data_IF_547093601594
#
_entry.id   IF_547093601594
#
_cell.length_a   1.000
_cell.length_b   1.000
_cell.length_c   1.000
_cell.angle_alpha   90.00
_cell.angle_beta   90.00
_cell.angle_gamma   90.00
#
_symmetry.space_group_name_H-M   'P 1'
#
loop_
_entity.id
_entity.type
_entity.pdbx_description
1 polymer ?
#
# COMPACT_ATOMS: atom_id res chain seq x y z
N UNK A 1 6.01 11.77 5.79
CA UNK A 1 4.94 10.11 5.62
C UNK A 1 3.59 10.19 6.00
N UNK A 2 2.99 9.60 4.73
CA UNK A 2 2.00 9.40 4.94
C UNK A 2 1.47 7.87 5.38
N UNK A 3 0.26 7.11 5.34
CA UNK A 3 -0.35 5.99 6.04
C UNK A 3 -1.12 5.28 5.04
N UNK A 4 -0.55 4.23 4.42
CA UNK A 4 -1.37 3.56 3.56
C UNK A 4 -2.12 2.24 4.59
N UNK A 5 -3.39 2.32 4.41
CA UNK A 5 -4.20 1.09 5.68
C UNK A 5 -4.55 0.22 4.12
N UNK A 6 -4.27 -1.37 5.01
CA UNK A 6 -5.20 -2.29 4.19
C UNK A 6 -6.23 -3.49 4.84
N UNK A 7 -6.66 -2.81 6.06
CA UNK A 7 -7.24 -3.34 6.77
C UNK A 7 -8.76 -3.87 5.81
N UNK A 8 -8.99 -3.30 5.03
CA UNK A 8 -10.33 -4.09 4.28
C UNK A 8 -10.14 -5.19 3.30
N UNK A 9 -8.49 -5.62 3.36
CA UNK A 9 -8.35 -6.31 2.43
C UNK A 9 -9.08 -7.67 2.33
N UNK A 10 -9.13 -8.23 3.73
CA UNK A 10 -9.38 -8.68 4.50
C UNK A 10 -10.72 -9.68 3.91
N UNK A 11 -10.76 -10.81 3.63
CA UNK A 11 -12.16 -11.66 3.46
C UNK A 11 -12.66 -11.67 4.57
N UNK A 12 -14.07 -11.63 4.81
CA UNK A 12 -15.25 -12.31 5.23
C UNK A 12 -15.55 -11.01 6.04
N UNK A 13 -15.43 -10.29 6.57
CA UNK A 13 -16.42 -8.70 7.00
C UNK A 13 -17.35 -8.98 6.39
N UNK A 14 -18.45 -8.12 6.83
CA UNK A 14 -19.65 -7.59 5.84
C UNK A 14 -19.18 -6.36 5.52
N UNK A 15 -19.66 -5.99 4.73
CA UNK A 15 -20.15 -4.38 4.01
C UNK A 15 -20.45 -3.76 4.77
N UNK A 16 -20.89 -3.80 5.78
CA UNK A 16 -21.55 -2.96 6.69
C UNK A 16 -20.42 -2.35 7.65
N UNK A 17 -19.43 -3.26 8.19
CA UNK A 17 -18.84 -3.38 9.10
C UNK A 17 -17.55 -2.57 8.63
N UNK A 18 -17.30 -3.17 7.22
CA UNK A 18 -16.13 -2.67 5.78
C UNK A 18 -16.29 -0.81 5.72
N UNK A 19 -17.82 -0.69 5.69
CA UNK A 19 -18.28 0.99 5.65
C UNK A 19 -17.54 1.82 7.17
N UNK A 20 -18.14 0.76 8.01
CA UNK A 20 -17.86 2.14 9.22
C UNK A 20 -16.10 1.76 9.84
N UNK A 21 -15.62 0.56 8.94
CA UNK A 21 -14.26 0.64 9.86
C UNK A 21 -13.50 1.58 8.85
N UNK A 22 -14.22 1.76 7.43
CA UNK A 22 -13.50 2.83 6.69
C UNK A 22 -13.61 4.16 7.12
N UNK A 23 -14.81 4.52 7.97
CA UNK A 23 -14.90 5.51 8.25
C UNK A 23 -13.92 6.03 9.94
N UNK A 24 -13.63 5.01 10.33
CA UNK A 24 -12.48 5.03 11.25
C UNK A 24 -11.39 5.16 11.10
N UNK A 25 -10.90 4.22 9.81
CA UNK A 25 -10.17 4.67 9.89
C UNK A 25 -9.33 6.15 8.80
N UNK A 26 -10.64 6.80 7.91
CA UNK A 26 -10.70 8.11 8.22
C UNK A 26 -10.03 9.09 8.94
N UNK A 27 -11.09 8.97 10.09
CA UNK A 27 -10.80 9.70 11.53
C UNK A 27 -9.26 9.46 12.02
N UNK A 28 -8.91 8.32 11.80
CA UNK A 28 -7.32 8.08 12.45
C UNK A 28 -6.27 8.88 11.34
N UNK A 29 -6.68 10.03 10.33
CA UNK A 29 -6.22 10.23 9.30
C UNK A 29 -4.94 9.56 8.70
N UNK A 30 -5.31 8.17 8.10
CA UNK A 30 -4.85 7.51 6.85
C UNK A 30 -5.34 8.54 5.60
N UNK A 31 -3.81 8.13 4.61
CA UNK A 31 -4.30 8.83 3.75
C UNK A 31 -4.78 8.18 2.45
N UNK A 32 -4.86 6.17 2.60
CA UNK A 32 -5.40 5.42 1.68
C UNK A 32 -5.95 4.49 2.19
N UNK A 33 -7.52 3.94 1.98
CA UNK A 33 -8.32 3.12 2.78
C UNK A 33 -8.31 2.15 1.79
N UNK A 34 -7.45 1.11 1.54
CA UNK A 34 -7.70 0.25 0.73
C UNK A 34 -8.63 -0.80 1.14
N UNK A 35 -9.66 -0.74 0.22
CA UNK A 35 -10.87 -1.26 -0.33
C UNK A 35 -10.94 -3.07 -0.36
N UNK A 36 -9.42 -3.28 -0.93
CA UNK A 36 -9.28 -4.83 -1.55
C UNK A 36 -9.80 -5.04 -2.98
N UNK A 37 -9.93 -6.18 -3.33
CA UNK A 37 -10.39 -6.42 -4.53
C UNK A 37 -11.88 -5.73 -5.06
N UNK A 38 -11.98 -5.30 -6.07
CA UNK A 38 -13.17 -4.45 -6.47
C UNK A 38 -14.53 -5.64 -6.43
N UNK A 39 -15.49 -5.43 -5.84
CA UNK A 39 -16.63 -6.03 -5.62
C UNK A 39 -17.54 -4.87 -5.28
N UNK A 40 -18.75 -5.37 -6.18
CA UNK A 40 -19.80 -4.48 -6.76
C UNK A 40 -20.48 -3.72 -5.50
N UNK A 41 -21.15 -4.52 -4.70
CA UNK A 41 -21.67 -4.08 -3.72
C UNK A 41 -20.86 -3.31 -2.39
N UNK A 42 -19.63 -3.42 -2.02
CA UNK A 42 -18.99 -2.77 -1.41
C UNK A 42 -18.43 -1.58 -1.85
N UNK A 43 -18.24 -1.23 -2.82
CA UNK A 43 -17.87 0.27 -3.77
C UNK A 43 -18.62 0.74 -4.30
N UNK A 44 -20.02 0.55 -4.65
CA UNK A 44 -21.20 0.71 -4.90
C UNK A 44 -21.95 1.60 -3.77
N UNK A 45 -21.67 0.95 -2.34
CA UNK A 45 -22.79 1.48 -1.19
C UNK A 45 -21.43 2.57 -0.64
N UNK A 46 -20.26 2.17 -1.14
CA UNK A 46 -18.85 3.32 -0.58
C UNK A 46 -19.01 4.26 -1.16
N UNK A 47 -19.90 4.51 -2.55
CA UNK A 47 -19.53 6.00 -3.39
C UNK A 47 -20.82 6.33 -2.83
N UNK A 48 -22.07 5.64 -2.58
CA UNK A 48 -23.70 6.71 -1.56
C UNK A 48 -23.34 6.81 -0.63
N UNK A 49 -22.43 6.15 0.70
CA UNK A 49 -22.46 6.36 1.83
C UNK A 49 -21.40 6.88 2.55
N UNK A 50 -20.07 6.63 1.77
CA UNK A 50 -19.20 7.49 2.78
C UNK A 50 -18.98 8.62 1.87
N UNK A 51 -18.39 9.89 3.10
CA UNK A 51 -18.02 11.36 2.97
C UNK A 51 -16.41 11.22 3.89
N UNK A 52 -15.30 10.70 3.25
CA UNK A 52 -13.90 10.50 3.97
C UNK A 52 -13.55 11.94 3.18
N UNK A 53 -13.09 12.64 4.56
CA UNK A 53 -12.20 13.70 4.37
C UNK A 53 -10.60 14.02 4.37
N UNK A 54 -10.07 12.49 5.25
CA UNK A 54 -8.65 12.82 4.73
C UNK A 54 -8.47 11.52 4.00
N UNK A 55 -8.66 10.36 4.11
CA UNK A 55 -8.85 9.21 3.28
C UNK A 55 -9.00 9.59 1.87
N UNK A 56 -8.21 8.67 1.01
CA UNK A 56 -9.01 8.20 -0.25
C UNK A 56 -8.97 6.76 -0.15
N UNK A 57 -10.58 6.38 -0.77
CA UNK A 57 -10.84 5.62 -0.97
C UNK A 57 -10.36 4.42 -2.28
N UNK A 58 -9.58 3.75 -2.00
CA UNK A 58 -8.51 2.54 -3.16
C UNK A 58 -9.31 1.22 -3.05
N UNK A 59 -9.11 0.81 -4.55
CA UNK A 59 -9.05 -0.38 -4.92
C UNK A 59 -8.05 -1.63 -4.98
N UNK A 60 -7.74 -2.38 -5.20
CA UNK A 60 -6.76 -3.14 -5.66
C UNK A 60 -6.87 -4.28 -5.60
N UNK A 61 -5.47 -4.98 -7.01
CA UNK A 61 -5.71 -5.60 -7.37
C UNK A 61 -4.58 -6.28 -8.46
N UNK A 62 -4.22 -7.20 -9.10
CA UNK A 62 -3.39 -7.43 -10.20
C UNK A 62 -3.63 -6.32 -11.56
N UNK A 63 -2.22 -6.55 -11.77
CA UNK A 63 -2.74 -5.92 -13.71
C UNK A 63 -3.25 -6.47 -14.36
N UNK A 64 -3.39 -7.74 -14.40
CA UNK A 64 -4.89 -8.70 -15.26
C UNK A 64 -6.00 -8.63 -14.59
N UNK A 65 -6.80 -7.69 -13.61
CA UNK A 65 -8.10 -7.42 -12.81
C UNK A 65 -8.40 -5.80 -13.31
N UNK A 66 -7.89 -5.40 -14.57
CA UNK A 66 -7.92 -3.92 -14.91
C UNK A 66 -9.48 -3.77 -15.21
N UNK A 67 -10.20 -4.69 -16.00
CA UNK A 67 -11.53 -4.11 -15.99
C UNK A 67 -12.27 -4.22 -14.51
N UNK A 68 -12.04 -4.87 -13.40
CA UNK A 68 -12.46 -5.02 -12.57
C UNK A 68 -12.12 -3.26 -11.74
N UNK A 69 -11.12 -3.07 -11.44
CA UNK A 69 -10.45 -1.81 -11.35
C UNK A 69 -10.92 -0.78 -11.72
N UNK A 70 -10.81 -0.65 -13.01
CA UNK A 70 -11.52 0.35 -13.61
C UNK A 70 -13.23 0.28 -13.31
N UNK A 71 -13.81 -0.57 -12.88
CA UNK A 71 -15.23 -0.58 -12.43
C UNK A 71 -15.58 -0.05 -10.79
N UNK A 72 -14.79 -0.23 -10.37
CA UNK A 72 -14.66 -0.10 -8.40
C UNK A 72 -14.74 1.91 -8.57
N UNK A 73 -14.51 2.61 -9.50
CA UNK A 73 -14.52 4.28 -9.86
C UNK A 73 -14.05 5.00 -8.87
N UNK A 74 -12.99 4.21 -8.01
CA UNK A 74 -12.49 4.82 -6.72
C UNK A 74 -11.29 5.88 -7.46
N UNK A 75 -10.80 6.99 -7.29
CA UNK A 75 -9.87 7.69 -6.93
C UNK A 75 -8.50 7.19 -7.29
N UNK A 76 -8.32 6.45 -6.53
CA UNK A 76 -7.12 5.86 -6.47
C UNK A 76 -6.78 4.34 -6.83
N UNK A 77 -6.27 3.61 -6.93
CA UNK A 77 -6.05 2.42 -7.35
C UNK A 77 -4.75 1.71 -6.67
N UNK A 78 -4.65 0.49 -6.34
CA UNK A 78 -3.42 -0.07 -6.43
C UNK A 78 -3.21 -1.30 -6.80
N UNK A 79 -2.02 -1.50 -7.52
CA UNK A 79 -1.60 -2.24 -8.64
C UNK A 79 -0.75 -3.05 -7.87
N UNK A 80 -0.83 -4.50 -7.19
CA UNK A 80 -0.31 -5.55 -6.85
C UNK A 80 0.61 -6.48 -7.81
N UNK A 81 1.66 -6.09 -7.90
CA UNK A 81 2.19 -7.28 -8.96
C UNK A 81 3.57 -7.91 -8.29
N UNK A 82 3.85 -9.02 -8.43
CA UNK A 82 4.89 -9.77 -7.76
C UNK A 82 5.58 -10.34 -9.43
N UNK A 83 6.81 -10.32 -9.64
CA UNK A 83 7.86 -10.73 -10.39
C UNK A 83 7.66 -10.40 -11.69
N UNK A 84 7.56 -11.17 -12.93
CA UNK A 84 7.87 -10.81 -14.41
C UNK A 84 6.44 -10.29 -14.89
N UNK A 85 6.54 -9.66 -15.62
CA UNK A 85 5.32 -9.00 -16.41
C UNK A 85 5.07 -7.80 -16.65
N UNK A 86 6.04 -6.93 -16.92
CA UNK A 86 6.13 -5.51 -17.27
C UNK A 86 5.49 -5.06 -17.82
N UNK A 87 5.09 -5.67 -19.55
CA UNK A 87 4.22 -5.01 -20.31
C UNK A 87 2.84 -5.40 -20.00
N UNK A 88 2.53 -6.01 -19.28
CA UNK A 88 1.07 -6.24 -18.29
C UNK A 88 0.82 -4.91 -17.33
N UNK A 89 1.64 -4.86 -16.95
CA UNK A 89 2.06 -3.96 -15.93
C UNK A 89 2.12 -2.49 -16.51
N UNK A 90 2.70 -2.50 -16.86
CA UNK A 90 2.35 -0.88 -18.27
C UNK A 90 1.76 -0.57 -18.52
N UNK A 91 0.66 -1.57 -18.87
CA UNK A 91 -0.37 -1.33 -19.82
C UNK A 91 -1.43 -1.36 -18.99
N UNK A 92 -1.74 -1.82 -17.75
CA UNK A 92 -2.67 -1.74 -16.93
C UNK A 92 -2.61 -0.41 -16.13
N UNK A 93 -1.11 0.11 -15.92
CA UNK A 93 -0.98 1.52 -14.60
C UNK A 93 -1.39 2.39 -16.20
N UNK A 94 -1.10 2.56 -17.43
CA UNK A 94 -1.06 3.90 -18.25
C UNK A 94 -3.01 3.93 -18.27
N UNK A 95 -3.99 2.61 -18.24
CA UNK A 95 -5.36 2.58 -18.74
C UNK A 95 -6.32 3.79 -17.44
N UNK A 96 -5.43 3.22 -16.33
CA UNK A 96 -5.70 3.73 -15.02
C UNK A 96 -5.12 4.96 -15.04
N UNK A 97 -4.28 5.38 -15.52
CA UNK A 97 -3.94 6.86 -15.35
C UNK A 97 -4.75 7.36 -16.15
N UNK A 98 -4.67 7.13 -17.25
CA UNK A 98 -5.64 7.52 -18.57
C UNK A 98 -7.25 8.07 -18.10
N UNK A 99 -7.24 6.52 -17.34
CA UNK A 99 -9.08 6.81 -16.29
C UNK A 99 -9.14 8.03 -15.18
N UNK A 100 -7.73 8.49 -15.59
CA UNK A 100 -8.16 9.86 -14.27
C UNK A 100 -7.72 9.17 -12.89
N UNK A 101 -6.82 7.88 -12.38
CA UNK A 101 -7.16 7.64 -11.49
C UNK A 101 -5.63 7.57 -10.61
N UNK A 102 -5.16 7.96 -9.49
CA UNK A 102 -3.56 7.65 -8.77
C UNK A 102 -3.60 6.39 -8.91
N UNK A 103 -2.33 6.29 -9.15
CA UNK A 103 -2.03 4.46 -9.01
C UNK A 103 -0.86 4.62 -8.46
N UNK A 104 -0.84 3.45 -7.57
CA UNK A 104 -0.07 3.22 -6.28
C UNK A 104 0.31 1.75 -6.91
N UNK A 105 1.85 1.37 -7.17
CA UNK A 105 2.03 0.38 -7.63
C UNK A 105 2.82 -0.34 -6.43
N UNK A 106 1.99 -1.96 -6.08
CA UNK A 106 3.02 -2.99 -4.91
C UNK A 106 3.95 -3.79 -5.72
N UNK A 107 4.85 -3.42 -5.28
CA UNK A 107 6.00 -4.61 -5.74
C UNK A 107 6.39 -5.77 -4.84
N UNK A 108 6.09 -6.33 -4.82
CA UNK A 108 5.96 -7.63 -3.98
C UNK A 108 7.20 -8.53 -4.62
N UNK A 109 7.66 -8.35 -3.62
CA UNK A 109 9.44 -9.62 -3.36
C UNK A 109 10.51 -8.78 -3.80
N UNK A 110 10.38 -7.69 -4.00
CA UNK A 110 11.31 -6.08 -4.56
C UNK A 110 12.76 -6.34 -3.68
N UNK A 111 12.66 -6.60 -2.47
CA UNK A 111 14.04 -6.69 -1.88
C UNK A 111 14.33 -8.22 -1.55
N UNK A 112 13.90 -9.13 -1.89
CA UNK A 112 14.14 -10.79 -2.73
C UNK A 112 14.72 -10.71 -3.78
N UNK A 113 13.76 -9.52 -4.67
CA UNK A 113 14.62 -9.68 -5.77
C UNK A 113 15.85 -9.21 -6.10
N UNK A 114 15.79 -7.65 -5.24
CA UNK A 114 16.95 -6.99 -5.17
C UNK A 114 18.50 -7.20 -4.81
N UNK A 115 17.72 -8.82 -4.01
CA UNK A 115 19.15 -9.62 -3.40
C UNK A 115 20.03 -10.35 -4.25
N UNK A 116 19.30 -10.58 -5.78
CA UNK A 116 19.15 -11.50 -6.76
C UNK A 116 19.63 -10.86 -8.10
N UNK A 117 19.04 -9.86 -8.30
CA UNK A 117 19.39 -8.94 -9.76
C UNK A 117 18.55 -7.75 -9.12
N UNK A 118 19.77 -6.17 -8.58
CA UNK A 118 19.10 -5.05 -8.39
C UNK A 118 18.69 -4.73 -9.87
N UNK A 119 19.45 -4.63 -10.83
CA UNK A 119 19.09 -4.12 -12.23
C UNK A 119 17.59 -4.65 -12.42
N UNK A 120 17.31 -5.96 -12.45
CA UNK A 120 15.86 -6.48 -12.91
C UNK A 120 14.76 -5.78 -11.79
N UNK A 121 15.60 -5.30 -10.57
CA UNK A 121 13.97 -5.18 -9.57
C UNK A 121 13.92 -3.98 -9.58
N UNK A 122 14.84 -3.02 -9.95
CA UNK A 122 14.78 -1.82 -10.84
C UNK A 122 13.64 -1.50 -11.64
N UNK A 123 13.90 -2.34 -12.69
CA UNK A 123 13.17 -1.85 -14.03
C UNK A 123 11.34 -2.43 -13.69
N UNK A 124 11.12 -3.01 -12.45
CA UNK A 124 9.66 -2.62 -11.71
C UNK A 124 9.69 -1.13 -11.56
N UNK A 125 10.62 -0.72 -10.86
CA UNK A 125 9.72 0.47 -9.95
C UNK A 125 9.90 1.77 -11.49
N UNK A 126 10.51 1.33 -12.75
CA UNK A 126 10.76 2.42 -13.81
C UNK A 126 9.91 2.26 -14.53
N UNK A 127 9.89 0.84 -14.47
CA UNK A 127 8.61 0.42 -15.69
C UNK A 127 7.13 1.17 -14.74
N UNK A 128 7.11 1.01 -13.96
CA UNK A 128 5.53 1.67 -13.25
C UNK A 128 5.86 3.17 -12.83
N UNK A 129 6.77 3.89 -12.79
CA UNK A 129 7.03 5.30 -13.05
C UNK A 129 6.79 5.74 -14.15
N UNK A 130 7.08 5.35 -15.77
CA UNK A 130 7.43 5.33 -17.00
C UNK A 130 6.00 5.45 -17.69
N UNK A 131 5.20 4.46 -17.10
CA UNK A 131 3.79 4.21 -17.11
C UNK A 131 2.55 5.34 -16.70
N UNK A 132 3.28 5.96 -15.53
CA UNK A 132 2.69 7.53 -14.74
C UNK A 132 1.86 6.43 -13.43
N UNK A 133 2.48 5.86 -12.84
CA UNK A 133 2.61 5.59 -11.35
C UNK A 133 2.79 6.49 -10.70
N UNK A 134 1.66 6.86 -10.12
CA UNK A 134 1.91 8.02 -8.49
C UNK A 134 2.82 7.80 -7.21
N UNK A 135 3.03 6.33 -6.81
CA UNK A 135 4.20 6.14 -6.14
C UNK A 135 4.60 4.01 -6.34
N UNK A 136 5.22 4.24 -6.11
CA UNK A 136 5.79 2.20 -6.15
C UNK A 136 6.41 2.16 -4.47
N UNK A 137 5.23 1.07 -3.89
CA UNK A 137 5.71 0.91 -2.35
C UNK A 137 6.41 -0.40 -2.95
N UNK A 138 7.48 -0.44 -2.22
CA UNK A 138 8.52 -1.50 -2.33
C UNK A 138 8.39 -2.53 -1.25
N UNK A 139 8.19 -3.98 -1.24
CA UNK A 139 7.99 -4.52 -0.30
C UNK A 139 8.59 -5.79 0.33
N UNK A 140 9.24 -5.84 1.38
CA UNK A 140 10.04 -6.89 1.89
C UNK A 140 9.18 -8.19 1.94
N UNK A 141 8.50 -9.03 0.78
CA UNK A 141 7.72 -10.06 1.78
C UNK A 141 8.42 -11.10 2.33
N UNK A 142 9.37 -11.37 2.03
CA UNK A 142 10.00 -12.83 2.88
C UNK A 142 10.27 -12.16 4.94
N UNK A 143 9.87 -11.01 4.91
CA UNK A 143 10.47 -10.22 6.16
C UNK A 143 12.09 -10.22 6.47
N UNK A 144 13.31 -10.86 5.60
CA UNK A 144 14.18 -11.23 5.98
C UNK A 144 15.04 -10.36 6.03
N UNK A 145 15.37 -9.33 5.65
CA UNK A 145 16.36 -7.95 5.89
C UNK A 145 16.19 -7.29 7.60
N UNK A 146 17.22 -6.67 7.74
CA UNK A 146 17.45 -5.62 8.66
C UNK A 146 16.81 -4.30 8.48
N UNK A 147 16.31 -3.50 9.44
CA UNK A 147 16.35 -2.13 9.45
C UNK A 147 16.78 -1.46 8.68
N UNK A 148 18.31 -1.59 9.03
CA UNK A 148 19.63 -0.93 8.38
C UNK A 148 19.63 -1.36 6.74
N UNK A 149 19.53 -2.83 6.07
CA UNK A 149 19.43 -2.59 5.05
C UNK A 149 18.21 -2.55 4.52
N UNK A 150 17.18 -2.53 4.68
CA UNK A 150 15.80 -1.54 4.41
C UNK A 150 16.36 -0.58 3.68
N UNK A 151 16.61 0.56 5.03
CA UNK A 151 17.06 1.91 4.37
C UNK A 151 18.31 2.37 3.67
N UNK A 152 19.08 1.32 3.04
CA UNK A 152 19.94 1.50 2.36
C UNK A 152 19.54 1.13 0.45
N UNK A 153 19.08 0.08 0.65
CA UNK A 153 18.11 -0.28 -0.35
C UNK A 153 17.21 0.66 -0.75
N UNK A 154 16.18 0.97 -0.01
CA UNK A 154 15.28 2.07 -0.09
C UNK A 154 16.06 3.73 -0.98
N UNK A 155 17.20 3.90 0.06
CA UNK A 155 17.87 5.04 -0.64
C UNK A 155 18.60 4.83 -2.19
N UNK A 156 19.37 4.12 -2.04
CA UNK A 156 19.52 3.54 -3.63
C UNK A 156 18.11 3.57 -4.26
N UNK A 157 17.25 3.04 -4.04
CA UNK A 157 15.89 3.32 -5.48
C UNK A 157 15.49 4.84 -5.36
N UNK A 158 15.79 5.72 -4.35
CA UNK A 158 15.21 6.87 -3.89
C UNK A 158 15.78 7.52 -5.31
N UNK A 159 17.43 7.54 -5.32
CA UNK A 159 17.72 7.86 -6.77
C UNK A 159 17.48 8.05 -7.83
N UNK A 160 16.75 6.91 -8.43
CA UNK A 160 15.77 7.40 -9.54
C UNK A 160 14.97 8.52 -9.42
N UNK A 161 14.15 8.96 -8.49
CA UNK A 161 13.21 9.97 -8.35
C UNK A 161 12.23 9.47 -8.50
N UNK A 162 11.92 8.79 -7.96
CA UNK A 162 10.37 7.76 -8.18
C UNK A 162 9.83 7.85 -6.60
N UNK A 163 8.49 8.62 -6.69
CA UNK A 163 7.97 8.94 -5.22
C UNK A 163 7.89 7.07 -4.50
N UNK A 164 8.14 7.20 -3.49
CA UNK A 164 8.37 5.64 -2.82
C UNK A 164 7.34 5.30 -2.07
N UNK A 165 7.40 4.34 -1.80
CA UNK A 165 6.68 3.51 -0.25
C UNK A 165 7.15 2.14 0.12
N UNK A 166 6.68 1.56 1.01
CA UNK A 166 7.04 0.78 2.18
C UNK A 166 6.14 -0.42 2.29
N UNK A 167 6.26 -1.72 2.52
CA UNK A 167 5.32 -2.33 3.38
C UNK A 167 6.13 -3.78 3.06
N UNK A 168 5.97 -4.20 4.79
CA UNK A 168 6.26 -5.47 5.12
C UNK A 168 5.64 -6.51 5.48
N UNK A 169 5.58 -8.06 6.05
CA UNK A 169 5.14 -8.38 6.84
C UNK A 169 5.27 -7.65 8.60
N UNK A 170 4.36 -8.31 10.01
CA UNK A 170 4.09 -7.81 10.71
C UNK A 170 4.93 -9.11 11.52
N UNK A 171 6.32 -8.84 11.70
CA UNK A 171 7.41 -9.81 12.02
C UNK A 171 8.41 -9.83 13.16
N UNK A 172 7.74 -8.50 14.51
CA UNK A 172 7.69 -7.64 15.87
C UNK A 172 9.36 -6.82 15.26
N UNK A 173 9.87 -6.90 13.98
CA UNK A 173 10.45 -5.21 13.90
C UNK A 173 10.26 -4.63 12.70
N UNK A 174 9.09 -4.99 12.08
CA UNK A 174 8.34 -4.32 11.28
C UNK A 174 8.19 -2.46 11.41
N UNK A 175 7.86 -1.97 12.66
CA UNK A 175 7.67 -0.68 13.01
C UNK A 175 9.37 -0.29 12.38
N UNK A 176 10.27 -0.72 12.80
CA UNK A 176 11.96 -0.03 12.79
C UNK A 176 12.01 -0.08 10.96
N UNK A 177 11.49 -1.33 10.70
CA UNK A 177 11.92 -1.53 9.18
C UNK A 177 11.05 -0.27 8.48
N UNK A 178 9.85 0.54 8.82
CA UNK A 178 9.17 1.33 8.14
C UNK A 178 9.92 2.59 8.43
N UNK A 179 10.68 2.86 9.54
CA UNK A 179 11.12 3.87 9.73
C UNK A 179 12.00 4.31 9.35
N UNK A 180 13.00 3.53 9.34
CA UNK A 180 14.16 3.23 7.88
C UNK A 180 13.99 3.58 6.65
N UNK A 181 13.14 3.05 6.15
CA UNK A 181 12.22 3.28 4.72
C UNK A 181 12.25 5.02 5.23
N UNK A 182 11.31 5.17 6.06
CA UNK A 182 10.24 6.26 6.11
C UNK A 182 11.65 7.43 5.89
N UNK A 183 13.03 6.91 6.91
CA UNK A 183 13.89 7.65 6.75
C UNK A 183 15.08 7.87 5.82
N UNK A 184 14.71 6.63 5.11
CA UNK A 184 15.65 6.34 3.32
C UNK A 184 14.82 7.04 2.52
N UNK A 185 13.60 7.67 2.59
CA UNK A 185 12.49 8.66 1.94
C UNK A 185 11.14 8.05 1.20
N UNK A 186 11.05 6.98 1.51
CA UNK A 186 9.64 6.11 1.72
C UNK A 186 8.45 7.48 2.19
N UNK A 187 8.09 8.16 1.37
CA UNK A 187 6.75 8.80 1.53
C UNK A 187 5.43 8.10 1.85
N UNK A 188 5.30 7.16 1.86
CA UNK A 188 3.82 5.76 1.75
C UNK A 188 3.96 4.45 2.77
N UNK A 189 3.47 4.55 4.02
CA UNK A 189 3.93 3.30 4.64
C UNK A 189 2.72 2.31 4.95
N UNK A 190 2.82 0.90 4.32
CA UNK A 190 1.87 0.47 4.39
C UNK A 190 1.47 -0.30 5.57
N UNK A 191 -0.09 -0.37 6.30
CA UNK A 191 -0.34 -0.71 7.77
C UNK A 191 -1.97 -1.70 7.91
N UNK A 192 -1.95 -2.13 8.92
CA UNK A 192 -3.02 -2.14 8.95
C UNK A 192 -3.84 -2.19 10.37
N UNK A 193 -5.24 -2.39 10.73
CA UNK A 193 -5.68 -2.90 12.03
C UNK A 193 -6.50 -3.92 11.97
N UNK A 194 -6.71 -4.76 12.81
CA UNK A 194 -8.06 -5.47 12.92
C UNK A 194 -9.61 -5.14 12.55
N UNK A 195 -10.06 -5.59 11.61
CA UNK A 195 -11.68 -4.59 11.42
C UNK A 195 -12.28 -5.83 12.24
N UNK A 196 -13.31 -5.67 12.79
CA UNK A 196 -14.04 -6.09 13.73
C UNK A 196 -15.86 -5.60 13.55
N UNK A 197 -16.27 -6.50 14.04
CA UNK A 197 -17.88 -5.82 14.12
C UNK A 197 -18.19 -4.53 14.85
N UNK A 198 -18.21 -3.34 13.40
CA UNK A 198 -18.62 -2.17 14.11
C UNK A 198 -17.65 -1.34 14.36
N UNK A 199 -16.63 -1.69 13.75
CA UNK A 199 -15.30 -0.70 14.25
C UNK A 199 -14.12 -1.77 13.70
N UNK A 200 -12.78 -1.00 14.62
CA UNK A 200 -11.74 -1.27 14.10
C UNK A 200 -11.00 -1.43 15.98
N UNK A 201 -10.53 -2.42 16.04
CA UNK A 201 -9.47 -3.16 17.15
C UNK A 201 -7.74 -3.27 16.33
N UNK A 202 -7.22 -2.97 18.13
CA UNK A 202 -5.71 -3.00 18.16
C UNK A 202 -4.93 -4.68 18.25
N UNK A 203 -5.64 -5.23 18.28
CA UNK A 203 -5.23 -6.71 18.16
C UNK A 203 -4.30 -6.95 16.88
N UNK A 204 -3.78 -7.99 17.10
CA UNK A 204 -3.09 -8.24 15.95
C UNK A 204 -3.76 -8.66 14.56
N UNK A 205 -3.71 -7.96 13.61
CA UNK A 205 -4.45 -7.95 12.50
C UNK A 205 -3.84 -9.40 11.64
N UNK A 206 -5.00 -10.02 11.56
CA UNK A 206 -5.00 -11.13 10.45
C UNK A 206 -4.02 -11.45 9.29
N UNK A 207 -4.35 -9.67 8.63
CA UNK A 207 -2.99 -9.44 7.44
C UNK A 207 -1.91 -9.75 7.65
N UNK A 208 -1.03 -9.80 7.35
CA UNK A 208 0.43 -10.25 7.32
C UNK A 208 1.09 -8.87 7.03
N UNK A 209 0.78 -7.99 7.72
CA UNK A 209 1.45 -6.63 7.21
C UNK A 209 1.44 -5.57 8.78
N UNK A 210 1.94 -4.94 8.95
CA UNK A 210 2.05 -3.89 10.30
C UNK A 210 1.06 -3.39 10.88
N UNK A 211 0.86 -3.47 12.27
CA UNK A 211 0.02 -2.40 12.73
C UNK A 211 0.28 -0.87 12.90
N UNK A 212 -0.76 -0.20 12.32
CA UNK A 212 -0.70 1.19 12.08
C UNK A 212 -0.07 2.03 13.61
N UNK A 213 -0.65 1.18 14.17
CA UNK A 213 -0.55 1.82 15.81
C UNK A 213 0.70 1.88 16.85
N UNK A 214 1.86 1.20 16.01
CA UNK A 214 2.57 0.66 16.46
C UNK A 214 3.82 1.69 15.13
N UNK A 215 3.38 2.02 14.43
CA UNK A 215 4.18 2.19 13.32
C UNK A 215 3.42 4.29 13.53
N UNK A 216 2.52 4.49 14.19
CA UNK A 216 2.51 5.70 14.47
C UNK A 216 3.02 6.02 16.01
N UNK A 217 2.74 5.15 16.66
CA UNK A 217 3.37 5.16 18.02
C UNK A 217 4.90 5.13 18.16
N UNK A 218 5.72 4.35 17.26
CA UNK A 218 7.23 4.85 17.25
C UNK A 218 7.54 5.89 16.30
N UNK A 219 6.96 6.58 15.28
CA UNK A 219 7.22 7.97 14.63
C UNK A 219 6.88 9.13 15.86
N UNK A 220 6.07 9.07 16.63
CA UNK A 220 5.68 10.14 17.70
C UNK A 220 6.94 9.82 18.91
N UNK A 221 7.32 8.23 19.26
CA UNK A 221 8.18 8.48 19.93
C UNK A 221 10.09 8.90 19.65
N UNK A 222 10.29 8.94 18.72
CA UNK A 222 11.55 9.52 17.95
C UNK A 222 11.13 10.77 17.49
N UNK A 223 10.11 11.37 17.82
CA UNK A 223 10.17 12.64 17.26
C UNK A 223 10.12 13.38 16.08
N UNK A 224 9.31 12.08 15.37
CA UNK A 224 9.37 12.24 13.60
C UNK A 224 10.27 11.47 12.45
N UNK A 225 10.29 11.24 11.39
CA UNK A 225 11.09 11.07 10.59
C UNK A 225 12.27 11.94 10.02
N UNK A 226 13.61 11.81 9.91
CA UNK A 226 14.28 12.83 9.60
C UNK A 226 14.03 13.43 8.02
#
# INVERSE_FOLDING_TARGET
MELYDISLRRAGSSVTDRLVAARHLDALGVAFVDGGRPDRRFYHRAAVELRLRTATLTASGRPEDLTALLAAETTAVAVVVQGHGFSVLREAVRQLVRAGRRVVVEARDFFDGWLIDPEHALEVVRTAAEAGADTVVLHDTAGALWPDQIGEIVESVAETGVPLGFGCPDDGGSAAKQLFAADAGAGLVQGSYAVVRGGLDRAVSPLPCPRLEQTVSAQKAIGGVR
#
